data_IF_838264123536
#
_entry.id   IF_838264123536
#
_cell.length_a   1.000
_cell.length_b   1.000
_cell.length_c   1.000
_cell.angle_alpha   90.00
_cell.angle_beta   90.00
_cell.angle_gamma   90.00
#
_symmetry.space_group_name_H-M   'P 1'
#
loop_
_entity.id
_entity.type
_entity.pdbx_description
1 polymer ?
#
# COMPACT_ATOMS: atom_id res chain seq x y z
N UNK A 1 47.55 -45.81 -28.01
CA UNK A 1 46.61 -45.31 -28.08
C UNK A 1 45.25 -44.90 -27.70
N UNK A 2 45.21 -46.53 -27.50
CA UNK A 2 43.50 -46.71 -26.22
C UNK A 2 43.38 -46.39 -25.05
N UNK A 3 44.73 -45.64 -24.27
CA UNK A 3 44.18 -44.99 -23.02
C UNK A 3 44.14 -43.66 -23.10
N UNK A 4 43.81 -42.28 -24.03
CA UNK A 4 43.75 -41.31 -24.43
C UNK A 4 42.60 -41.00 -24.84
N UNK A 5 42.16 -42.46 -25.66
CA UNK A 5 40.59 -42.01 -25.59
C UNK A 5 39.31 -42.63 -24.62
N UNK A 6 39.64 -43.17 -23.63
CA UNK A 6 39.21 -43.67 -22.24
C UNK A 6 39.13 -42.52 -21.69
N UNK A 7 39.94 -41.42 -21.25
CA UNK A 7 40.21 -40.35 -20.58
C UNK A 7 39.51 -38.97 -20.93
N UNK A 8 39.69 -38.95 -22.46
CA UNK A 8 38.52 -37.84 -22.79
C UNK A 8 36.90 -38.57 -22.68
N UNK A 9 36.44 -39.28 -22.74
CA UNK A 9 35.15 -39.85 -22.33
C UNK A 9 34.75 -39.62 -21.15
N UNK A 10 35.34 -39.63 -20.31
CA UNK A 10 35.09 -39.61 -18.40
C UNK A 10 35.15 -37.78 -18.88
N UNK A 11 35.72 -37.07 -19.12
CA UNK A 11 35.92 -35.45 -19.26
C UNK A 11 34.54 -34.88 -19.77
N UNK A 12 34.09 -35.56 -20.86
CA UNK A 12 33.25 -35.14 -21.75
C UNK A 12 31.80 -35.88 -20.77
N UNK A 13 31.94 -36.93 -20.30
CA UNK A 13 30.86 -37.33 -19.24
C UNK A 13 30.45 -36.59 -17.85
N UNK A 14 32.02 -36.06 -17.68
CA UNK A 14 31.96 -34.80 -16.19
C UNK A 14 30.77 -33.60 -17.13
N UNK A 15 31.37 -32.95 -17.97
CA UNK A 15 31.00 -31.41 -18.63
C UNK A 15 29.84 -31.66 -18.66
N UNK A 16 29.12 -32.96 -19.51
CA UNK A 16 27.67 -32.92 -19.53
C UNK A 16 26.49 -33.14 -18.39
N UNK A 17 27.30 -33.66 -17.02
CA UNK A 17 26.98 -34.14 -16.22
C UNK A 17 26.82 -33.04 -15.33
N UNK A 18 27.97 -32.17 -15.00
CA UNK A 18 28.00 -30.78 -14.85
C UNK A 18 26.92 -29.61 -15.67
N UNK A 19 26.87 -30.07 -16.91
CA UNK A 19 26.07 -28.82 -17.53
C UNK A 19 24.99 -28.92 -17.35
N UNK A 20 23.87 -30.81 -16.82
CA UNK A 20 23.08 -31.13 -16.63
C UNK A 20 22.65 -30.26 -15.15
N UNK A 21 23.61 -30.51 -14.39
CA UNK A 21 23.43 -29.57 -13.19
C UNK A 21 23.03 -28.48 -13.27
N UNK A 22 23.56 -27.97 -13.73
CA UNK A 22 23.43 -26.35 -14.09
C UNK A 22 22.50 -25.71 -14.40
N UNK A 23 22.07 -26.84 -15.70
CA UNK A 23 20.61 -26.93 -16.65
C UNK A 23 19.37 -27.04 -15.27
N UNK A 24 19.45 -28.13 -14.60
CA UNK A 24 18.17 -28.42 -13.83
C UNK A 24 18.48 -27.22 -12.67
N UNK A 25 19.33 -26.96 -11.75
CA UNK A 25 19.54 -25.89 -10.98
C UNK A 25 18.88 -24.39 -11.24
N UNK A 26 19.32 -24.21 -13.16
CA UNK A 26 18.78 -23.15 -13.63
C UNK A 26 17.07 -22.90 -13.84
N UNK A 27 16.57 -24.44 -14.04
CA UNK A 27 15.39 -25.22 -14.05
C UNK A 27 14.44 -24.58 -12.70
N UNK A 28 15.54 -25.48 -11.60
CA UNK A 28 14.82 -25.24 -10.37
C UNK A 28 14.89 -23.28 -9.90
N UNK A 29 15.63 -22.96 -10.28
CA UNK A 29 15.81 -21.21 -10.36
C UNK A 29 14.73 -20.36 -10.80
N UNK A 30 13.49 -21.21 -11.55
CA UNK A 30 12.64 -20.83 -12.38
C UNK A 30 11.07 -21.31 -11.97
N UNK A 31 11.32 -21.60 -10.47
CA UNK A 31 9.65 -22.04 -9.74
C UNK A 31 9.89 -20.75 -8.85
N UNK A 32 8.58 -19.98 -9.47
CA UNK A 32 7.82 -18.88 -8.21
C UNK A 32 7.13 -19.69 -7.59
N UNK A 33 7.26 -19.36 -5.88
CA UNK A 33 6.28 -19.89 -5.03
C UNK A 33 5.37 -18.78 -5.13
N UNK A 34 3.68 -19.96 -4.56
CA UNK A 34 2.14 -19.25 -4.53
C UNK A 34 2.46 -18.71 -3.44
N UNK A 35 1.72 -17.43 -3.11
CA UNK A 35 1.36 -16.66 -1.79
C UNK A 35 -0.09 -16.54 -2.21
N UNK A 36 -0.39 -17.45 -1.14
CA UNK A 36 -2.54 -17.45 -1.30
C UNK A 36 -2.90 -16.43 -0.61
N UNK A 37 -4.22 -15.67 -0.81
CA UNK A 37 -4.18 -14.45 0.12
C UNK A 37 -5.76 -14.64 -0.70
N UNK A 38 -6.79 -13.88 0.80
CA UNK A 38 -7.57 -13.43 0.86
C UNK A 38 -8.19 -11.45 1.36
N UNK A 39 -9.04 -11.10 0.13
CA UNK A 39 -8.95 -9.46 0.45
C UNK A 39 -10.36 -9.41 0.72
N UNK A 40 -10.69 -8.57 1.45
CA UNK A 40 -11.95 -8.61 1.72
C UNK A 40 -12.71 -7.01 1.32
N UNK A 41 -13.78 -6.65 0.87
CA UNK A 41 -14.43 -4.92 0.18
C UNK A 41 -15.31 -4.84 0.65
N UNK A 42 -15.70 -3.75 1.08
CA UNK A 42 -16.85 -3.51 1.98
C UNK A 42 -17.42 -2.21 0.54
N UNK A 43 -18.68 -2.33 0.43
CA UNK A 43 -18.86 -1.34 -0.94
C UNK A 43 -18.69 -0.91 -2.02
N UNK A 44 -19.20 -1.39 -2.71
CA UNK A 44 -19.34 -1.35 -4.10
C UNK A 44 -20.93 -1.23 -4.41
N UNK A 45 -20.79 0.49 -4.92
CA UNK A 45 -22.28 0.58 -5.46
C UNK A 45 -22.37 0.34 -7.06
N UNK A 46 -21.18 -0.06 -7.52
CA UNK A 46 -21.29 -0.34 -9.04
C UNK A 46 -22.10 -2.21 -8.91
N UNK A 47 -23.32 -2.45 -9.40
CA UNK A 47 -23.96 -3.18 -10.25
C UNK A 47 -23.28 -3.70 -10.90
N UNK A 48 -22.70 -5.25 -10.62
CA UNK A 48 -21.76 -6.24 -11.19
C UNK A 48 -22.23 -5.53 -12.67
N UNK A 49 -21.17 -5.57 -13.57
CA UNK A 49 -21.22 -5.19 -14.58
C UNK A 49 -19.87 -5.13 -15.00
N UNK A 50 -19.35 -5.75 -15.58
CA UNK A 50 -17.62 -5.80 -16.64
C UNK A 50 -17.55 -4.41 -16.70
N UNK A 51 -15.98 -4.06 -16.06
CA UNK A 51 -14.74 -3.71 -16.76
C UNK A 51 -13.52 -3.30 -15.51
N UNK A 52 -12.49 -3.88 -15.61
CA UNK A 52 -11.36 -3.29 -15.32
C UNK A 52 -10.86 -3.23 -13.65
N UNK A 53 -9.58 -3.73 -13.33
CA UNK A 53 -8.93 -4.64 -12.54
C UNK A 53 -8.46 -3.67 -11.11
N UNK A 54 -9.03 -3.93 -9.83
CA UNK A 54 -8.71 -3.85 -8.71
C UNK A 54 -7.04 -4.39 -8.82
N UNK A 55 -5.74 -3.34 -8.53
CA UNK A 55 -4.85 -4.15 -9.56
C UNK A 55 -3.49 -4.51 -7.60
N UNK A 56 -3.00 -5.24 -7.31
CA UNK A 56 -2.13 -5.67 -6.07
C UNK A 56 -1.21 -5.79 -6.52
N UNK A 57 0.02 -5.45 -5.59
CA UNK A 57 1.40 -5.90 -5.57
C UNK A 57 1.69 -6.22 -4.08
N UNK A 58 2.48 -6.95 -3.69
CA UNK A 58 3.26 -7.18 -2.73
C UNK A 58 4.73 -6.32 -2.28
N UNK A 59 4.79 -5.91 -1.09
CA UNK A 59 6.38 -5.96 -1.07
C UNK A 59 6.91 -7.00 0.52
N UNK A 60 8.41 -6.79 -0.19
CA UNK A 60 8.67 -8.06 1.13
C UNK A 60 9.50 -6.96 2.02
N UNK A 61 9.90 -7.75 3.09
CA UNK A 61 10.29 -7.04 4.45
C UNK A 61 12.07 -7.00 3.92
N UNK A 62 12.37 -8.06 3.30
CA UNK A 62 14.13 -8.59 2.59
C UNK A 62 14.56 -6.77 2.42
N UNK A 63 16.36 -6.76 2.76
CA UNK A 63 16.91 -5.91 2.44
C UNK A 63 17.18 -5.61 1.28
N UNK A 64 16.95 -4.13 0.65
CA UNK A 64 16.52 -3.21 -0.15
C UNK A 64 17.86 -2.34 -0.73
N UNK A 65 18.71 -2.40 -1.21
CA UNK A 65 19.75 -1.31 -1.07
C UNK A 65 18.61 0.36 -1.30
N UNK A 66 17.78 0.36 -1.66
CA UNK A 66 16.76 1.78 -2.04
C UNK A 66 15.69 1.93 -0.82
N UNK A 67 15.56 0.65 0.31
CA UNK A 67 15.14 0.61 1.41
C UNK A 67 13.53 0.48 1.04
N UNK A 68 13.37 -0.54 -0.45
CA UNK A 68 12.19 -0.96 -0.85
C UNK A 68 12.38 -2.11 -0.93
N UNK A 69 11.52 -2.65 -0.24
CA UNK A 69 11.45 -4.42 -0.48
C UNK A 69 11.11 -5.29 -1.84
N UNK A 70 11.68 -6.02 -2.11
CA UNK A 70 11.33 -6.67 -3.21
C UNK A 70 9.55 -6.63 -3.59
N UNK A 71 9.29 -6.38 -5.06
CA UNK A 71 8.13 -6.28 -5.38
C UNK A 71 7.30 -7.57 -6.06
N UNK A 72 6.63 -8.44 -5.71
CA UNK A 72 6.13 -9.64 -6.41
C UNK A 72 5.72 -9.16 -7.86
N UNK A 73 4.77 -9.85 -8.14
CA UNK A 73 4.06 -9.89 -9.42
C UNK A 73 2.65 -9.54 -9.22
N UNK A 74 2.02 -9.19 -10.42
CA UNK A 74 0.85 -7.90 -10.10
C UNK A 74 -0.16 -8.99 -10.15
N UNK A 75 -1.07 -8.68 -9.62
CA UNK A 75 -2.22 -9.45 -9.21
C UNK A 75 -3.85 -8.98 -9.15
N UNK A 76 -4.74 -9.01 -10.31
CA UNK A 76 -6.09 -8.39 -10.33
C UNK A 76 -7.25 -9.34 -9.72
N UNK A 77 -7.89 -8.02 -8.93
CA UNK A 77 -8.72 -8.69 -8.13
C UNK A 77 -10.22 -9.45 -9.38
N UNK A 78 -10.50 -10.36 -9.19
CA UNK A 78 -11.10 -11.52 -10.46
C UNK A 78 -12.40 -12.61 -9.81
N UNK A 79 -13.55 -11.89 -9.89
CA UNK A 79 -14.42 -13.11 -9.26
C UNK A 79 -14.57 -13.22 -8.12
N UNK A 80 -15.15 -11.66 -7.49
CA UNK A 80 -15.64 -12.03 -6.06
C UNK A 80 -16.67 -12.48 -5.56
N UNK A 81 -16.72 -13.03 -4.53
CA UNK A 81 -17.75 -13.70 -4.21
C UNK A 81 -18.53 -13.05 -2.96
N UNK A 82 -19.68 -13.04 -2.96
CA UNK A 82 -20.60 -12.08 -1.89
C UNK A 82 -20.50 -12.77 -0.67
N UNK A 83 -19.73 -12.11 0.52
CA UNK A 83 -20.24 -12.76 1.58
C UNK A 83 -20.99 -11.44 2.78
N UNK A 84 -21.36 -12.01 3.43
CA UNK A 84 -22.12 -11.40 4.75
C UNK A 84 -21.05 -11.33 6.38
N UNK A 85 -20.87 -10.22 6.77
CA UNK A 85 -19.85 -9.81 7.53
C UNK A 85 -21.10 -10.35 8.80
N UNK A 86 -20.69 -11.51 9.60
CA UNK A 86 -21.23 -11.82 10.59
C UNK A 86 -21.77 -10.79 11.97
N UNK A 87 -20.60 -10.08 11.67
CA UNK A 87 -20.39 -8.91 13.39
C UNK A 87 -20.71 -7.86 12.72
N UNK A 88 -21.40 -7.05 12.05
CA UNK A 88 -22.35 -6.07 11.80
C UNK A 88 -23.46 -5.93 10.56
N UNK A 89 -23.33 -6.85 9.90
CA UNK A 89 -24.55 -7.32 9.27
C UNK A 89 -24.60 -6.82 7.73
N UNK A 90 -23.24 -6.17 7.76
CA UNK A 90 -22.85 -5.52 6.24
C UNK A 90 -22.40 -7.19 4.86
N UNK A 91 -22.85 -6.30 3.89
CA UNK A 91 -22.36 -7.39 2.50
C UNK A 91 -21.09 -6.99 2.11
N UNK A 92 -20.51 -7.65 2.13
CA UNK A 92 -18.81 -7.26 1.61
C UNK A 92 -18.77 -8.74 0.31
N UNK A 93 -17.67 -8.07 -0.18
CA UNK A 93 -16.90 -9.13 -1.62
C UNK A 93 -15.86 -9.67 -1.52
N UNK A 94 -15.45 -10.91 -1.30
CA UNK A 94 -14.09 -11.86 -0.99
C UNK A 94 -13.65 -12.05 -2.20
N UNK A 95 -12.56 -11.68 -2.31
CA UNK A 95 -11.99 -12.46 -3.39
C UNK A 95 -10.73 -13.07 -3.38
N UNK A 96 -10.40 -14.42 -3.89
CA UNK A 96 -9.03 -14.78 -3.54
C UNK A 96 -7.98 -14.80 -4.66
N UNK A 97 -6.99 -14.48 -4.10
CA UNK A 97 -5.62 -14.06 -4.62
C UNK A 97 -4.39 -15.07 -4.49
N UNK A 98 -4.11 -14.79 -6.12
CA UNK A 98 -2.41 -16.06 -5.72
C UNK A 98 -1.18 -14.94 -6.46
N UNK A 99 -0.71 -15.25 -5.40
CA UNK A 99 0.84 -13.89 -5.92
C UNK A 99 2.04 -15.06 -6.15
N UNK A 100 1.93 -14.88 -7.43
CA UNK A 100 3.69 -15.36 -7.74
C UNK A 100 5.01 -14.38 -7.18
N UNK A 101 6.04 -15.20 -6.50
CA UNK A 101 6.98 -14.55 -5.86
C UNK A 101 8.08 -15.65 -6.14
N UNK A 102 9.23 -14.61 -6.52
CA UNK A 102 10.52 -15.29 -6.38
C UNK A 102 10.39 -16.11 -5.10
N UNK A 103 11.51 -17.35 -5.27
CA UNK A 103 11.77 -18.04 -3.54
C UNK A 103 12.79 -17.21 -2.47
N UNK A 104 13.44 -16.35 -3.24
CA UNK A 104 14.11 -15.12 -2.18
C UNK A 104 13.09 -13.72 -2.12
N UNK A 105 12.02 -13.72 -2.44
CA UNK A 105 10.80 -12.94 -1.93
C UNK A 105 10.86 -12.57 -0.55
N UNK A 106 10.76 -14.05 0.22
CA UNK A 106 10.97 -13.88 1.80
C UNK A 106 9.20 -13.53 1.70
N UNK A 107 9.31 -12.54 3.57
CA UNK A 107 7.65 -12.35 3.95
C UNK A 107 7.31 -11.05 3.62
N UNK A 108 6.43 -11.02 3.20
CA UNK A 108 5.41 -10.01 2.69
C UNK A 108 5.01 -9.03 3.70
N UNK A 109 5.36 -8.03 3.77
CA UNK A 109 5.43 -7.02 4.83
C UNK A 109 4.24 -5.68 4.75
N UNK A 110 4.10 -5.39 3.12
CA UNK A 110 3.01 -4.29 3.00
C UNK A 110 2.92 -4.97 1.41
N UNK A 111 1.47 -4.22 1.26
CA UNK A 111 1.19 -4.09 -0.26
C UNK A 111 0.77 -2.81 -1.07
N UNK A 112 0.72 -2.61 -2.48
CA UNK A 112 -0.31 -1.23 -2.60
C UNK A 112 -0.89 -1.84 -3.34
N UNK A 113 -1.92 -0.86 -3.78
CA UNK A 113 -3.58 -1.44 -4.14
C UNK A 113 -3.26 -0.03 -4.98
N UNK A 114 -3.70 -0.57 -6.40
CA UNK A 114 -4.54 0.48 -7.33
C UNK A 114 -5.60 0.64 -7.77
N UNK A 115 -6.70 1.48 -7.87
CA UNK A 115 -8.55 1.17 -8.23
C UNK A 115 -8.37 1.81 -9.38
N UNK A 116 -8.47 1.34 -10.40
CA UNK A 116 -8.85 1.36 -12.03
C UNK A 116 -10.13 1.86 -12.21
N UNK A 117 -10.89 1.20 -11.26
CA UNK A 117 -12.10 1.56 -11.54
C UNK A 117 -12.71 2.78 -10.86
N UNK A 118 -14.08 3.57 -11.58
CA UNK A 118 -14.93 4.83 -11.31
C UNK A 118 -15.00 5.55 -10.19
N UNK A 119 -15.25 4.26 -9.10
CA UNK A 119 -16.03 4.33 -8.45
C UNK A 119 -15.16 3.68 -6.54
N UNK A 120 -15.46 4.77 -5.64
CA UNK A 120 -14.61 4.34 -4.81
C UNK A 120 -15.18 3.22 -3.69
N UNK A 121 -13.76 2.20 -3.08
CA UNK A 121 -14.49 1.27 -2.38
C UNK A 121 -14.19 1.26 -0.90
N UNK A 122 -14.04 0.42 -0.16
CA UNK A 122 -13.85 0.38 1.50
C UNK A 122 -13.09 -1.05 0.99
N UNK A 123 -11.86 -1.02 1.73
CA UNK A 123 -11.11 -1.97 2.06
C UNK A 123 -11.04 -2.18 3.39
N UNK A 124 -11.15 -3.06 3.75
CA UNK A 124 -11.10 -3.48 5.10
C UNK A 124 -10.18 -4.37 5.17
N UNK A 125 -9.20 -5.00 4.85
CA UNK A 125 -8.69 -6.70 5.12
C UNK A 125 -8.10 -7.34 4.00
N UNK A 126 -6.20 -7.72 3.66
CA UNK A 126 -5.95 -9.05 2.98
C UNK A 126 -5.15 -9.61 3.92
N UNK A 127 -5.66 -10.76 3.97
CA UNK A 127 -4.71 -11.83 4.20
C UNK A 127 -3.96 -13.11 3.75
N UNK A 128 -2.77 -13.01 4.21
CA UNK A 128 -2.09 -14.30 3.20
C UNK A 128 -1.76 -14.94 3.98
N UNK A 129 -1.79 -16.37 3.40
CA UNK A 129 -0.76 -18.20 3.36
C UNK A 129 0.35 -17.91 3.10
N UNK A 130 1.65 -17.82 3.77
CA UNK A 130 2.96 -17.82 3.43
C UNK A 130 3.30 -18.89 4.24
N UNK A 131 4.54 -19.85 4.18
CA UNK A 131 5.62 -20.72 3.89
C UNK A 131 5.08 -21.17 5.33
N UNK A 132 4.60 -22.42 6.04
CA UNK A 132 4.40 -22.80 6.98
C UNK A 132 3.54 -23.15 7.43
N UNK A 133 2.49 -22.75 6.67
CA UNK A 133 0.81 -22.21 6.76
C UNK A 133 1.18 -21.17 8.10
N UNK A 134 1.65 -19.89 8.11
CA UNK A 134 1.96 -18.76 8.56
C UNK A 134 1.14 -17.64 7.89
N UNK A 135 0.39 -16.84 8.27
CA UNK A 135 -0.82 -15.96 7.83
C UNK A 135 -0.08 -14.57 8.39
N UNK A 136 -0.13 -13.90 7.37
CA UNK A 136 0.52 -12.46 7.36
C UNK A 136 -0.73 -11.40 7.03
N UNK A 137 -1.71 -10.64 8.39
CA UNK A 137 -2.97 -10.14 8.06
C UNK A 137 -2.17 -8.35 7.71
N UNK A 138 -3.42 -7.72 7.14
CA UNK A 138 -3.28 -6.89 6.74
C UNK A 138 -4.33 -5.68 7.20
N UNK A 139 -4.41 -5.48 8.48
CA UNK A 139 -6.24 -4.27 8.66
C UNK A 139 -5.71 -2.98 8.37
N UNK A 140 -6.55 -2.97 7.10
CA UNK A 140 -6.72 -1.46 6.24
C UNK A 140 -7.51 -0.60 6.48
N UNK A 141 -8.87 -1.27 6.65
CA UNK A 141 -10.19 -0.27 7.19
C UNK A 141 -10.17 0.89 6.50
N UNK A 142 -10.05 1.29 5.26
CA UNK A 142 -9.42 2.51 4.46
C UNK A 142 -10.39 3.13 3.05
N UNK A 143 -11.29 3.70 2.48
CA UNK A 143 -11.38 3.96 1.56
C UNK A 143 -10.51 4.08 0.40
N UNK A 144 -10.71 3.63 -0.45
CA UNK A 144 -9.83 3.77 -1.67
C UNK A 144 -10.30 4.36 -3.03
N UNK A 145 -10.20 5.62 -3.14
CA UNK A 145 -10.68 6.17 -4.23
C UNK A 145 -9.62 6.23 -5.86
N UNK A 146 -10.81 6.22 -6.94
CA UNK A 146 -9.99 6.50 -8.18
C UNK A 146 -8.51 7.14 -8.55
N UNK A 147 -7.85 6.18 -8.88
CA UNK A 147 -6.10 6.75 -9.43
C UNK A 147 -6.50 7.96 -9.31
N UNK A 148 -7.01 8.25 -10.40
CA UNK A 148 -6.94 9.99 -11.09
C UNK A 148 -7.60 10.83 -10.54
N UNK A 149 -7.94 10.48 -8.89
CA UNK A 149 -8.26 11.78 -8.01
C UNK A 149 -6.79 11.42 -6.96
N UNK A 150 -6.42 10.06 -7.19
CA UNK A 150 -4.95 10.27 -6.14
C UNK A 150 -4.14 10.22 -6.34
N UNK A 151 -3.17 11.40 -6.16
CA UNK A 151 -1.56 11.61 -6.31
C UNK A 151 -0.82 10.19 -6.02
N UNK A 152 -0.78 9.40 -5.41
CA UNK A 152 0.20 8.20 -5.46
C UNK A 152 -0.73 7.01 -5.02
N UNK A 153 -0.64 6.08 -4.88
CA UNK A 153 -0.86 4.87 -5.31
C UNK A 153 -1.38 4.65 -3.57
N UNK A 154 -1.77 3.31 -2.83
CA UNK A 154 -2.04 3.25 -1.56
C UNK A 154 -1.09 1.91 -1.04
N UNK A 155 -0.70 2.53 -0.17
CA UNK A 155 -0.15 1.21 0.89
C UNK A 155 -0.49 1.40 2.18
N UNK A 156 -0.16 0.16 2.14
CA UNK A 156 -0.66 -0.74 3.60
C UNK A 156 0.33 -1.52 4.12
N UNK A 157 0.37 -1.81 5.07
CA UNK A 157 1.44 -2.81 6.28
C UNK A 157 0.82 -3.55 6.73
N UNK A 158 1.54 -4.87 6.75
CA UNK A 158 1.09 -5.52 7.44
C UNK A 158 0.88 -4.98 9.34
N UNK A 159 0.10 -5.94 9.86
CA UNK A 159 0.12 -5.86 11.55
C UNK A 159 0.78 -5.90 12.83
N UNK A 160 2.09 -6.11 12.21
CA UNK A 160 3.56 -5.95 13.05
C UNK A 160 3.96 -5.06 13.35
N UNK A 161 4.14 -4.46 14.27
CA UNK A 161 4.42 -3.28 14.93
C UNK A 161 6.03 -3.33 15.15
N UNK A 162 6.63 -2.04 14.89
CA UNK A 162 7.95 -1.74 14.54
C UNK A 162 7.65 -0.29 14.85
N UNK A 163 9.02 -0.13 16.26
CA UNK A 163 9.36 1.27 16.29
C UNK A 163 10.07 1.69 14.92
N UNK A 164 10.60 3.25 15.20
CA UNK A 164 11.17 3.27 13.88
C UNK A 164 12.73 2.75 13.88
N UNK A 165 13.22 2.70 14.95
CA UNK A 165 14.85 1.99 14.51
C UNK A 165 14.14 0.23 14.41
N UNK A 166 13.46 -0.38 14.80
CA UNK A 166 13.36 -1.89 14.34
C UNK A 166 12.34 -1.82 13.21
N UNK A 167 12.22 -0.94 12.58
CA UNK A 167 11.50 -0.92 11.50
C UNK A 167 12.55 -1.78 9.99
N UNK A 168 11.90 -2.83 9.28
CA UNK A 168 12.53 -3.72 8.75
C UNK A 168 13.34 -2.78 7.68
N UNK A 169 14.06 -3.30 6.42
CA UNK A 169 15.17 -2.52 6.12
C UNK A 169 14.21 -2.22 4.84
N UNK A 170 13.55 -3.35 4.17
CA UNK A 170 12.48 -3.53 3.09
C UNK A 170 11.57 -2.35 3.30
N UNK A 171 11.19 -1.73 4.39
CA UNK A 171 9.94 -0.98 4.37
C UNK A 171 10.15 0.40 5.14
N UNK A 172 11.94 0.84 4.98
CA UNK A 172 12.03 1.99 5.60
C UNK A 172 11.74 3.35 4.82
N UNK A 173 11.86 3.11 3.20
CA UNK A 173 11.67 4.09 2.55
C UNK A 173 9.98 4.47 2.18
N UNK A 174 9.38 2.89 2.32
CA UNK A 174 7.84 3.15 2.11
C UNK A 174 7.37 3.81 3.38
N UNK A 175 7.78 3.49 4.86
CA UNK A 175 7.45 4.35 5.85
C UNK A 175 7.63 5.69 5.69
N UNK A 176 8.80 5.95 5.06
CA UNK A 176 9.08 7.53 4.80
C UNK A 176 7.90 8.46 4.04
N UNK A 177 8.00 7.47 3.11
CA UNK A 177 7.10 7.89 1.74
C UNK A 177 5.75 8.13 2.37
N UNK A 178 4.74 6.85 2.99
CA UNK A 178 3.41 7.35 3.35
C UNK A 178 3.82 8.69 4.28
N UNK A 179 4.15 8.41 5.52
CA UNK A 179 4.70 9.49 6.35
C UNK A 179 4.46 11.16 5.37
N UNK A 180 5.24 11.49 4.57
CA UNK A 180 5.34 12.38 3.76
C UNK A 180 4.07 12.94 3.48
N UNK A 181 3.50 11.88 2.88
CA UNK A 181 2.57 12.01 1.65
C UNK A 181 0.76 12.20 2.73
N UNK A 182 1.50 11.95 4.27
CA UNK A 182 0.01 12.11 5.27
C UNK A 182 0.57 13.57 5.29
N UNK A 183 1.65 13.35 5.63
CA UNK A 183 1.72 15.61 5.99
C UNK A 183 1.54 16.71 5.35
N UNK A 184 1.55 15.97 3.61
CA UNK A 184 1.16 17.04 2.69
C UNK A 184 2.46 17.90 2.31
N UNK A 185 1.75 18.67 1.12
CA UNK A 185 2.80 19.62 0.75
C UNK A 185 2.45 20.88 1.45
N UNK A 186 1.86 21.28 2.26
CA UNK A 186 1.85 22.13 3.39
C UNK A 186 1.07 23.27 2.49
N UNK A 187 0.60 23.11 1.30
CA UNK A 187 0.01 24.11 0.04
C UNK A 187 -1.25 24.86 0.92
N UNK A 188 -1.80 25.84 0.25
CA UNK A 188 -2.46 26.80 0.46
C UNK A 188 -3.55 26.08 -0.93
N UNK A 189 -4.88 25.08 -0.46
CA UNK A 189 -5.97 25.13 -0.92
C UNK A 189 -6.69 24.24 -0.28
N UNK A 190 -7.80 23.97 -1.10
CA UNK A 190 -9.11 23.11 -0.10
C UNK A 190 -8.76 21.79 -0.34
N UNK A 191 -8.76 20.96 0.66
CA UNK A 191 -8.54 19.96 1.33
C UNK A 191 -9.44 19.22 1.09
N UNK A 192 -9.36 18.26 -0.79
CA UNK A 192 -10.72 17.49 -0.87
C UNK A 192 -10.69 16.33 0.05
N UNK A 193 -12.29 15.20 -0.46
CA UNK A 193 -12.75 14.26 0.51
C UNK A 193 -11.74 13.18 -0.05
N UNK A 194 -11.16 13.11 -0.81
CA UNK A 194 -10.11 11.27 -0.73
C UNK A 194 -8.90 11.77 -0.48
N UNK A 195 -8.38 13.31 -0.02
CA UNK A 195 -7.04 13.50 0.62
C UNK A 195 -7.19 13.29 1.72
N UNK A 196 -5.91 12.67 2.22
CA UNK A 196 -5.32 12.12 3.63
C UNK A 196 -4.90 13.00 4.40
N UNK A 197 -4.39 13.63 3.25
CA UNK A 197 -3.19 14.80 4.41
C UNK A 197 -3.12 15.72 5.81
N UNK A 198 -2.59 15.29 7.32
CA UNK A 198 -3.14 15.95 8.05
C UNK A 198 -2.29 17.10 8.43
N UNK A 199 -2.90 18.72 8.48
CA UNK A 199 -2.27 19.22 8.90
C UNK A 199 -2.52 20.45 9.87
N UNK A 200 -2.26 21.26 10.49
CA UNK A 200 -2.40 22.29 11.67
C UNK A 200 -3.53 23.61 11.09
N UNK A 201 -4.25 23.98 11.89
CA UNK A 201 -4.69 25.62 11.64
C UNK A 201 -5.55 26.10 12.37
N UNK A 202 -5.51 27.11 12.48
CA UNK A 202 -6.19 27.97 13.76
C UNK A 202 -7.72 27.95 13.91
N UNK A 203 -8.31 28.56 14.65
CA UNK A 203 -9.79 28.84 14.66
C UNK A 203 -10.01 29.95 14.23
N UNK A 204 -10.06 30.34 12.75
CA UNK A 204 -10.06 31.27 12.08
C UNK A 204 -11.53 31.13 10.76
N UNK A 205 -12.33 30.00 11.31
CA UNK A 205 -13.35 29.22 10.40
C UNK A 205 -15.24 29.23 11.17
N UNK A 206 -14.81 30.52 12.35
CA UNK A 206 -15.68 30.24 13.23
C UNK A 206 -16.30 31.52 13.05
N UNK A 207 -16.25 32.41 12.24
CA UNK A 207 -17.10 33.39 11.87
C UNK A 207 -17.50 33.35 11.07
N UNK A 208 -19.19 33.96 11.01
CA UNK A 208 -20.56 33.94 10.43
C UNK A 208 -21.04 35.01 9.66
N UNK A 209 -21.42 35.44 8.30
CA UNK A 209 -21.44 36.84 7.70
C UNK A 209 -22.63 37.10 8.66
N UNK A 210 -23.66 36.56 8.66
CA UNK A 210 -25.33 36.82 9.56
C UNK A 210 -24.98 36.93 10.99
N UNK A 211 -24.25 36.16 12.02
CA UNK A 211 -24.26 36.79 13.20
C UNK A 211 -22.98 37.36 13.69
N UNK A 212 -21.99 37.93 12.98
CA UNK A 212 -20.94 38.74 13.33
C UNK A 212 -19.46 38.14 12.89
N UNK A 213 -18.39 38.87 13.23
CA UNK A 213 -17.17 38.10 12.80
C UNK A 213 -16.70 37.87 14.39
N UNK A 214 -15.80 37.20 14.36
CA UNK A 214 -15.51 36.36 15.33
C UNK A 214 -13.66 36.66 15.42
N UNK A 215 -13.26 36.60 16.59
CA UNK A 215 -11.60 36.66 17.40
C UNK A 215 -10.98 35.56 16.46
N UNK A 216 -9.71 35.44 15.79
CA UNK A 216 -9.50 34.35 15.62
C UNK A 216 -8.73 33.89 17.16
N UNK A 217 -9.30 32.04 17.00
CA UNK A 217 -8.15 31.37 18.18
C UNK A 217 -7.11 30.63 17.99
N UNK A 218 -5.84 30.69 18.55
CA UNK A 218 -4.69 30.24 18.53
C UNK A 218 -3.70 31.30 17.91
N UNK A 219 -2.15 31.54 17.86
CA UNK A 219 -1.26 32.12 17.23
C UNK A 219 -0.92 33.35 17.64
N UNK A 220 -1.71 33.93 18.55
CA UNK A 220 -1.41 35.00 19.58
C UNK A 220 -1.24 34.87 21.06
N UNK A 221 -0.89 35.73 21.75
CA UNK A 221 -0.65 35.64 23.20
C UNK A 221 -1.93 36.16 24.06
N UNK A 222 -2.73 36.79 23.23
CA UNK A 222 -4.20 37.57 23.60
C UNK A 222 -4.99 35.96 23.41
N UNK A 223 -5.05 35.31 22.45
CA UNK A 223 -5.87 34.43 22.50
C UNK A 223 -5.36 32.58 21.86
N UNK A 224 -4.66 32.55 23.30
CA UNK A 224 -4.02 31.23 23.09
C UNK A 224 -4.97 30.16 22.78
N UNK A 225 -5.04 29.34 22.13
CA UNK A 225 -5.83 28.13 21.98
C UNK A 225 -4.87 26.79 21.07
N UNK A 226 -5.33 25.63 21.22
CA UNK A 226 -5.39 24.52 20.50
C UNK A 226 -5.51 24.60 19.05
N UNK A 227 -4.63 23.65 18.37
CA UNK A 227 -4.55 24.02 16.75
C UNK A 227 -5.57 22.85 16.51
N UNK A 228 -6.85 23.31 15.29
CA UNK A 228 -7.60 22.04 14.66
C UNK A 228 -6.73 21.83 13.44
N UNK A 229 -7.79 20.40 12.88
CA UNK A 229 -7.23 19.99 11.45
C UNK A 229 -7.67 21.27 10.42
N UNK A 230 -6.61 21.67 9.61
CA UNK A 230 -6.95 21.85 8.39
C UNK A 230 -7.83 21.73 7.57
N UNK A 231 -8.73 22.46 6.80
CA UNK A 231 -9.51 22.41 5.78
C UNK A 231 -9.81 22.99 4.60
N UNK A 232 -8.96 23.66 4.44
CA UNK A 232 -8.29 24.40 3.13
C UNK A 232 -9.52 25.73 2.42
N UNK A 233 -11.08 25.59 3.44
CA UNK A 233 -11.89 26.83 2.82
C UNK A 233 -11.09 28.08 2.79
N UNK A 234 -11.29 29.19 1.98
CA UNK A 234 -10.81 30.47 1.62
C UNK A 234 -11.87 31.20 2.87
N UNK A 235 -10.90 32.18 3.74
CA UNK A 235 -11.48 33.10 4.59
C UNK A 235 -12.37 34.21 3.61
N UNK A 236 -13.86 33.76 4.51
CA UNK A 236 -14.52 34.90 3.65
C UNK A 236 -14.42 36.36 3.86
N UNK A 237 -13.68 36.77 4.91
CA UNK A 237 -13.32 37.99 5.20
C UNK A 237 -11.39 38.92 5.23
N UNK A 238 -10.48 37.63 5.34
CA UNK A 238 -9.57 38.26 5.39
C UNK A 238 -8.60 38.62 3.60
N UNK A 239 -9.02 39.92 3.67
CA UNK A 239 -8.07 40.91 2.94
C UNK A 239 -6.41 41.13 3.64
N UNK A 240 -6.32 40.90 4.91
CA UNK A 240 -4.96 40.65 5.39
C UNK A 240 -4.46 39.34 5.45
N UNK A 241 -3.78 39.44 4.75
CA UNK A 241 -2.64 38.33 4.77
C UNK A 241 -1.78 38.27 6.00
N UNK A 242 -1.79 37.44 6.46
CA UNK A 242 -1.19 37.22 7.40
C UNK A 242 0.52 36.60 7.26
N UNK A 243 1.59 37.16 7.73
CA UNK A 243 2.82 37.09 7.35
C UNK A 243 2.89 36.05 8.24
N UNK A 244 3.56 34.89 7.82
CA UNK A 244 4.25 33.46 8.51
C UNK A 244 5.80 34.72 9.11
N UNK A 245 5.57 34.34 10.42
CA UNK A 245 7.17 34.70 10.96
C UNK A 245 8.02 33.68 10.35
#
# INVERSE_FOLDING_TARGET
MVHTRQRSRMIDCLNKFQGSVKAQLSESKKHAESIKGEIIIQHTHAKSGLAKPIRIQLYSLNDSSTGKGKLSQEVHLNHGKRIHNKLNGNTCIKYELTFEADRDFGFPGAFVIWNQHKDKFFLQSLSLQVEFKQMVHFECNSWIYPNHLMQKERIFFSNTCYLPSQTPNGLLQLRKQELDTLRGDGTAGRIREWHRAYDYDFYNDLSDPQRGERPILGGSIHYPYPRRGKTGEPHIHSGKKFSPF
#
